data_IF_538085658837
#
_entry.id   IF_538085658837
#
_cell.length_a   1.000
_cell.length_b   1.000
_cell.length_c   1.000
_cell.angle_alpha   90.00
_cell.angle_beta   90.00
_cell.angle_gamma   90.00
#
_symmetry.space_group_name_H-M   'P 1'
#
loop_
_entity.id
_entity.type
_entity.pdbx_description
1 polymer ?
#
# COMPACT_ATOMS: atom_id res chain seq x y z
N UNK A 1 -48.94 -58.44 -0.76
CA UNK A 1 -48.92 -57.11 -1.58
C UNK A 1 -48.41 -55.63 -0.89
N UNK A 2 -48.13 -56.13 0.58
CA UNK A 2 -47.37 -54.93 1.68
C UNK A 2 -46.35 -54.56 1.09
N UNK A 3 -45.42 -55.39 0.97
CA UNK A 3 -43.83 -55.06 0.78
C UNK A 3 -43.55 -54.75 -0.76
N UNK A 4 -44.41 -54.52 -1.97
CA UNK A 4 -44.52 -53.73 -2.98
C UNK A 4 -44.63 -52.23 -2.86
N UNK A 5 -45.85 -52.35 -2.17
CA UNK A 5 -46.47 -50.59 -1.61
C UNK A 5 -45.38 -49.96 -0.90
N UNK A 6 -44.63 -50.41 0.43
CA UNK A 6 -43.23 -49.92 0.89
C UNK A 6 -41.94 -49.51 0.06
N UNK A 7 -41.97 -50.43 -0.74
CA UNK A 7 -40.50 -50.17 -2.14
C UNK A 7 -40.79 -48.76 -2.73
N UNK A 8 -42.37 -48.65 -3.25
CA UNK A 8 -42.90 -47.97 -3.80
C UNK A 8 -42.68 -46.07 -3.26
N UNK A 9 -43.44 -46.56 -2.60
CA UNK A 9 -43.21 -45.15 -1.03
C UNK A 9 -41.79 -44.57 -0.84
N UNK A 10 -40.82 -45.73 -1.06
CA UNK A 10 -39.47 -45.24 -0.72
C UNK A 10 -38.94 -44.83 -1.84
N UNK A 11 -39.18 -45.25 -2.74
CA UNK A 11 -38.60 -44.89 -4.17
C UNK A 11 -39.05 -43.68 -4.96
N UNK A 12 -40.39 -43.10 -4.44
CA UNK A 12 -40.97 -41.99 -4.56
C UNK A 12 -40.74 -40.83 -3.78
N UNK A 13 -40.19 -40.83 -2.33
CA UNK A 13 -39.34 -39.90 -1.38
C UNK A 13 -38.20 -39.79 -1.85
N UNK A 14 -37.31 -40.44 -1.96
CA UNK A 14 -35.85 -40.60 -2.76
C UNK A 14 -35.59 -40.21 -4.16
N UNK A 15 -36.93 -39.95 -4.82
CA UNK A 15 -36.87 -39.42 -6.34
C UNK A 15 -37.02 -37.97 -5.58
N UNK A 16 -38.05 -37.61 -5.15
CA UNK A 16 -38.45 -36.54 -4.55
C UNK A 16 -37.64 -35.84 -3.92
N UNK A 17 -37.01 -36.11 -2.95
CA UNK A 17 -35.79 -35.41 -2.32
C UNK A 17 -34.04 -35.01 -3.32
N UNK A 18 -34.41 -36.01 -4.11
CA UNK A 18 -33.09 -35.78 -5.18
C UNK A 18 -33.79 -34.69 -6.33
N UNK A 19 -35.04 -34.48 -6.41
CA UNK A 19 -35.67 -33.44 -7.38
C UNK A 19 -35.51 -32.36 -6.60
N UNK A 20 -35.55 -31.91 -5.31
CA UNK A 20 -35.20 -31.10 -4.13
C UNK A 20 -33.85 -30.32 -4.64
N UNK A 21 -32.97 -31.96 -4.64
CA UNK A 21 -31.82 -31.12 -4.48
C UNK A 21 -31.07 -30.62 -5.46
N UNK A 22 -31.94 -31.07 -6.61
CA UNK A 22 -31.51 -30.59 -8.13
C UNK A 22 -33.05 -29.64 -8.37
N UNK A 23 -33.42 -29.24 -7.88
CA UNK A 23 -34.11 -27.57 -7.89
C UNK A 23 -32.75 -26.73 -7.90
N UNK A 24 -32.91 -25.89 -8.89
CA UNK A 24 -32.05 -24.84 -9.38
C UNK A 24 -32.14 -23.87 -8.57
N UNK A 25 -31.02 -24.19 -7.19
CA UNK A 25 -30.95 -22.48 -6.52
C UNK A 25 -31.17 -21.51 -7.50
N UNK A 26 -32.64 -20.84 -7.80
CA UNK A 26 -32.77 -19.57 -8.20
C UNK A 26 -31.58 -18.43 -7.15
N UNK A 27 -30.31 -18.47 -8.33
CA UNK A 27 -29.55 -17.28 -7.88
C UNK A 27 -30.26 -15.99 -8.09
N UNK A 28 -31.21 -15.18 -6.82
CA UNK A 28 -31.98 -14.30 -7.01
C UNK A 28 -30.48 -13.29 -7.59
N UNK A 29 -30.37 -12.61 -9.17
CA UNK A 29 -29.90 -11.40 -9.75
C UNK A 29 -29.52 -10.71 -8.45
N UNK A 30 -28.27 -10.30 -7.50
CA UNK A 30 -27.72 -9.73 -6.73
C UNK A 30 -27.73 -8.66 -7.80
N UNK A 31 -29.17 -7.78 -7.54
CA UNK A 31 -29.53 -6.58 -7.72
C UNK A 31 -28.21 -5.89 -7.49
N UNK A 32 -27.64 -5.24 -8.02
CA UNK A 32 -26.28 -4.07 -7.41
C UNK A 32 -27.34 -3.02 -7.57
N UNK A 33 -28.00 -2.58 -6.12
CA UNK A 33 -28.87 -1.19 -5.92
C UNK A 33 -28.13 -0.32 -6.61
N UNK A 34 -28.47 -0.51 -8.28
CA UNK A 34 -28.82 1.00 -8.97
C UNK A 34 -29.33 1.85 -8.48
N UNK A 35 -29.25 2.96 -7.64
CA UNK A 35 -30.02 3.87 -7.04
C UNK A 35 -29.46 5.35 -7.68
N UNK A 36 -29.90 5.75 -8.93
CA UNK A 36 -29.72 6.95 -9.93
C UNK A 36 -30.31 8.38 -8.85
N UNK A 37 -31.27 7.98 -8.01
CA UNK A 37 -31.78 9.13 -7.39
C UNK A 37 -30.80 9.87 -6.19
N UNK A 38 -29.91 9.06 -6.18
CA UNK A 38 -28.62 9.31 -5.33
C UNK A 38 -27.51 10.35 -6.01
N UNK A 39 -28.08 10.53 -7.35
CA UNK A 39 -27.16 11.17 -8.19
C UNK A 39 -27.77 12.63 -7.99
N UNK A 40 -26.64 14.04 -8.06
CA UNK A 40 -27.13 15.11 -8.10
C UNK A 40 -27.76 15.57 -9.67
N UNK A 41 -28.33 16.87 -9.66
CA UNK A 41 -29.09 16.75 -10.98
C UNK A 41 -27.96 17.17 -11.95
N UNK A 42 -26.39 18.19 -11.30
CA UNK A 42 -25.50 18.43 -12.33
C UNK A 42 -24.53 17.13 -11.83
N UNK A 43 -23.59 17.12 -12.80
CA UNK A 43 -22.26 16.64 -12.57
C UNK A 43 -21.60 17.46 -11.96
N UNK A 44 -20.62 17.11 -10.96
CA UNK A 44 -20.07 17.49 -9.46
C UNK A 44 -18.47 16.42 -9.89
N UNK A 45 -17.38 16.73 -9.96
CA UNK A 45 -16.31 15.58 -9.68
C UNK A 45 -16.33 15.11 -8.49
N UNK A 46 -17.08 15.83 -7.39
CA UNK A 46 -17.27 14.86 -6.31
C UNK A 46 -18.63 14.66 -6.14
N UNK A 47 -19.04 13.68 -5.19
CA UNK A 47 -20.32 13.17 -4.62
C UNK A 47 -20.09 12.80 -3.38
N UNK A 48 -20.30 12.87 -2.22
CA UNK A 48 -19.81 13.07 -1.19
C UNK A 48 -21.15 12.08 -0.52
N UNK A 49 -21.57 11.18 -0.71
CA UNK A 49 -23.26 10.66 0.45
C UNK A 49 -22.50 10.05 1.49
N UNK A 50 -21.37 9.57 2.35
CA UNK A 50 -21.41 9.33 3.40
C UNK A 50 -21.07 10.68 3.99
N UNK A 51 -20.77 12.42 3.91
CA UNK A 51 -20.06 12.92 4.48
C UNK A 51 -18.70 12.56 5.31
N UNK A 52 -17.75 12.42 4.53
CA UNK A 52 -16.43 12.10 4.85
C UNK A 52 -15.52 13.88 4.84
N UNK A 53 -16.29 14.43 4.07
CA UNK A 53 -15.40 15.45 3.55
C UNK A 53 -16.23 17.05 4.45
N UNK A 54 -15.47 17.62 5.03
CA UNK A 54 -16.54 19.02 5.59
C UNK A 54 -16.92 19.78 3.93
N UNK A 55 -17.60 20.56 3.94
CA UNK A 55 -18.11 21.27 2.94
C UNK A 55 -17.05 22.34 2.48
N UNK A 56 -16.00 22.83 3.12
CA UNK A 56 -14.85 23.28 2.85
C UNK A 56 -13.97 22.62 2.10
N UNK A 57 -13.86 21.54 2.13
CA UNK A 57 -12.98 20.18 1.83
C UNK A 57 -13.64 19.82 0.97
N UNK A 58 -14.61 19.82 0.35
CA UNK A 58 -15.50 19.05 -0.88
C UNK A 58 -15.40 20.65 -1.97
N UNK A 59 -15.93 21.54 -1.65
CA UNK A 59 -16.12 22.55 -2.36
C UNK A 59 -14.34 23.13 -2.83
N UNK A 60 -13.41 22.95 -2.11
CA UNK A 60 -11.91 23.36 -2.72
C UNK A 60 -11.77 21.51 -3.47
N UNK A 61 -11.91 20.90 -3.49
CA UNK A 61 -11.39 19.32 -3.58
C UNK A 61 -12.22 19.59 -5.53
N UNK A 62 -13.60 19.74 -5.20
CA UNK A 62 -14.12 20.24 -6.41
C UNK A 62 -13.71 21.26 -7.71
N UNK A 63 -13.35 22.05 -7.22
CA UNK A 63 -12.96 23.09 -8.11
C UNK A 63 -10.96 22.85 -8.34
N UNK A 64 -10.59 22.33 -7.50
CA UNK A 64 -9.28 21.76 -8.35
C UNK A 64 -9.34 20.84 -8.90
N UNK A 65 -10.51 19.48 -8.96
CA UNK A 65 -10.42 18.38 -9.51
C UNK A 65 -11.08 18.78 -11.07
N UNK A 66 -11.79 19.83 -11.54
CA UNK A 66 -12.20 20.53 -12.34
C UNK A 66 -11.40 21.61 -13.02
N UNK A 67 -10.36 21.98 -12.57
CA UNK A 67 -9.18 22.89 -12.75
C UNK A 67 -7.77 21.98 -13.00
N UNK A 68 -7.90 20.40 -12.48
CA UNK A 68 -7.29 19.59 -12.73
C UNK A 68 -7.20 18.68 -14.43
N UNK A 69 -8.62 18.42 -14.54
CA UNK A 69 -9.07 18.21 -15.82
C UNK A 69 -8.59 18.71 -17.06
N UNK A 70 -9.45 20.52 -16.65
CA UNK A 70 -9.24 21.50 -17.61
C UNK A 70 -7.39 21.19 -18.45
N UNK A 71 -6.52 21.03 -17.22
CA UNK A 71 -5.04 21.63 -17.75
C UNK A 71 -4.31 20.16 -18.08
N UNK A 72 -4.84 19.07 -17.44
CA UNK A 72 -4.17 17.65 -17.75
C UNK A 72 -5.03 16.60 -18.67
N UNK A 73 -5.94 17.03 -18.94
CA UNK A 73 -7.70 16.12 -19.63
C UNK A 73 -7.75 14.69 -19.12
N UNK A 74 -7.10 14.67 -17.97
CA UNK A 74 -7.42 13.34 -16.84
C UNK A 74 -8.78 13.72 -16.37
N UNK A 75 -9.48 12.62 -15.91
CA UNK A 75 -10.84 12.90 -15.53
C UNK A 75 -10.90 11.71 -13.89
N UNK A 76 -10.16 13.18 -12.78
CA UNK A 76 -10.76 12.38 -11.76
C UNK A 76 -12.34 12.50 -10.82
N UNK A 77 -12.71 11.20 -10.55
CA UNK A 77 -13.80 11.60 -9.66
C UNK A 77 -14.22 11.14 -8.33
N UNK A 78 -14.54 11.62 -7.34
CA UNK A 78 -14.67 10.87 -5.97
C UNK A 78 -16.40 10.35 -5.40
N UNK A 79 -16.52 9.38 -5.12
CA UNK A 79 -17.97 8.94 -4.54
C UNK A 79 -17.47 8.76 -3.19
N UNK A 80 -18.28 9.08 -2.16
CA UNK A 80 -18.68 8.71 -0.82
C UNK A 80 -19.34 7.89 -0.50
N UNK A 81 -18.99 6.70 -0.09
CA UNK A 81 -20.31 6.22 0.40
C UNK A 81 -20.66 5.02 1.89
N UNK A 82 -21.53 4.99 2.08
CA UNK A 82 -21.52 3.87 3.61
C UNK A 82 -22.79 3.22 2.72
N UNK A 83 -24.36 3.21 3.72
CA UNK A 83 -25.28 2.60 3.42
C UNK A 83 -26.08 2.67 1.37
N UNK A 84 -25.85 3.62 1.28
CA UNK A 84 -26.63 3.96 -0.14
C UNK A 84 -25.64 3.97 -1.20
N UNK A 85 -25.59 3.32 -2.12
CA UNK A 85 -24.78 3.56 -3.37
C UNK A 85 -25.43 3.81 -4.68
N UNK A 86 -25.07 5.06 -5.39
CA UNK A 86 -25.70 4.81 -6.82
C UNK A 86 -25.50 3.50 -7.75
N UNK A 87 -24.63 2.72 -7.77
CA UNK A 87 -24.13 1.59 -8.50
C UNK A 87 -23.46 1.53 -9.68
N UNK A 88 -23.85 1.33 -10.46
CA UNK A 88 -23.13 1.11 -11.66
C UNK A 88 -23.64 2.80 -12.58
N UNK A 89 -24.95 3.10 -12.34
CA UNK A 89 -25.44 4.56 -12.61
C UNK A 89 -24.55 5.50 -12.84
N UNK A 90 -23.63 5.42 -12.05
CA UNK A 90 -22.26 6.60 -11.78
C UNK A 90 -21.48 6.56 -12.67
N UNK A 91 -21.00 5.80 -12.93
CA UNK A 91 -20.51 5.39 -14.65
C UNK A 91 -20.88 6.45 -15.85
N UNK A 92 -22.06 6.10 -16.30
CA UNK A 92 -22.58 6.55 -17.17
C UNK A 92 -22.94 8.00 -16.96
N UNK A 93 -23.45 8.22 -15.70
CA UNK A 93 -23.50 9.89 -14.77
C UNK A 93 -22.21 11.04 -15.47
N UNK A 94 -20.87 10.48 -14.92
CA UNK A 94 -20.03 10.98 -14.94
C UNK A 94 -19.39 10.79 -16.71
N UNK A 95 -19.50 9.82 -17.22
CA UNK A 95 -19.08 9.55 -18.55
C UNK A 95 -17.57 9.20 -18.45
N UNK A 96 -17.57 7.89 -17.82
CA UNK A 96 -16.32 7.31 -16.94
C UNK A 96 -15.43 6.89 -18.40
N UNK A 97 -13.93 6.87 -19.04
CA UNK A 97 -13.68 6.29 -20.15
C UNK A 97 -11.99 5.69 -19.67
N UNK A 98 -11.48 5.77 -21.14
CA UNK A 98 -10.31 5.36 -20.32
C UNK A 98 -9.03 6.30 -19.80
N UNK A 99 -9.67 7.62 -19.52
CA UNK A 99 -8.59 8.40 -18.56
C UNK A 99 -9.34 8.95 -17.97
N UNK A 100 -10.13 8.15 -17.03
CA UNK A 100 -10.74 8.57 -16.02
C UNK A 100 -10.48 7.58 -14.48
N UNK A 101 -10.51 8.23 -13.78
CA UNK A 101 -9.91 7.76 -12.48
C UNK A 101 -11.65 7.89 -11.07
N UNK A 102 -11.82 6.98 -10.77
CA UNK A 102 -12.98 6.34 -9.80
C UNK A 102 -12.37 6.20 -8.59
N UNK A 103 -11.88 7.28 -7.97
CA UNK A 103 -11.90 6.81 -6.51
C UNK A 103 -12.88 6.83 -5.99
N UNK A 104 -13.69 5.59 -5.01
CA UNK A 104 -14.68 5.35 -4.40
C UNK A 104 -14.07 4.60 -2.91
N UNK A 105 -14.47 5.82 -1.41
CA UNK A 105 -14.02 5.73 -0.48
C UNK A 105 -15.63 4.92 0.08
N UNK A 106 -15.84 3.44 0.81
CA UNK A 106 -16.55 2.66 1.08
C UNK A 106 -16.31 2.47 2.54
N UNK A 107 -16.90 2.71 3.64
CA UNK A 107 -16.69 2.01 4.87
C UNK A 107 -16.92 0.66 5.32
N UNK A 108 -17.73 0.24 4.63
CA UNK A 108 -18.18 -0.98 4.73
C UNK A 108 -17.21 -2.16 4.33
N UNK A 109 -15.92 -1.82 3.32
CA UNK A 109 -15.17 -2.80 3.39
C UNK A 109 -13.92 -2.89 4.27
N UNK A 110 -12.91 -3.60 3.71
CA UNK A 110 -11.85 -4.29 4.92
C UNK A 110 -10.91 -2.98 4.98
N UNK A 111 -11.17 -2.21 3.49
CA UNK A 111 -10.45 -1.34 3.07
C UNK A 111 -11.31 -0.33 2.53
N UNK A 112 -10.85 1.20 3.13
CA UNK A 112 -11.67 2.30 2.97
C UNK A 112 -11.88 2.56 1.55
N UNK A 113 -10.76 2.52 0.33
CA UNK A 113 -10.21 3.23 -0.70
C UNK A 113 -10.49 2.21 -1.81
N UNK A 114 -11.35 2.30 -2.80
CA UNK A 114 -11.32 1.67 -4.26
C UNK A 114 -11.10 2.55 -5.44
N UNK A 115 -10.70 1.80 -6.09
CA UNK A 115 -10.29 2.87 -7.42
C UNK A 115 -10.56 1.94 -8.28
N UNK A 116 -11.25 2.77 -9.22
CA UNK A 116 -11.39 2.18 -11.10
C UNK A 116 -11.03 2.74 -11.46
N UNK A 117 -9.92 2.16 -12.21
CA UNK A 117 -8.98 3.07 -13.08
C UNK A 117 -8.93 3.10 -14.39
N UNK A 118 -9.45 3.76 -15.88
CA UNK A 118 -8.75 3.76 -16.68
C UNK A 118 -7.81 2.84 -17.05
N UNK A 119 -7.89 2.02 -18.38
CA UNK A 119 -7.32 1.49 -18.92
C UNK A 119 -5.50 2.42 -19.47
N UNK A 120 -5.66 3.79 -19.81
CA UNK A 120 -5.13 4.90 -20.05
C UNK A 120 -3.92 4.73 -19.05
N UNK A 121 -4.25 5.06 -18.21
CA UNK A 121 -4.32 5.28 -16.50
C UNK A 121 -2.46 3.90 -16.21
N UNK A 122 -2.95 2.65 -16.78
CA UNK A 122 -2.24 1.41 -15.97
C UNK A 122 -1.04 2.00 -16.98
N UNK A 123 -0.95 2.51 -18.23
CA UNK A 123 0.33 2.78 -18.63
C UNK A 123 1.58 4.02 -17.86
N UNK A 124 0.59 4.47 -17.07
CA UNK A 124 1.39 5.67 -16.20
C UNK A 124 1.76 4.99 -15.15
N UNK A 125 0.77 4.29 -14.28
CA UNK A 125 0.60 3.86 -13.30
C UNK A 125 0.12 2.42 -12.99
N UNK A 126 1.57 1.41 -12.98
CA UNK A 126 1.07 0.01 -12.98
C UNK A 126 0.12 -0.76 -11.99
N UNK A 127 -0.40 -1.48 -12.32
CA UNK A 127 -1.32 -2.44 -11.13
C UNK A 127 -0.66 -2.28 -9.79
N UNK A 128 0.19 -2.78 -9.69
CA UNK A 128 1.31 -2.48 -8.18
C UNK A 128 1.36 -1.13 -7.44
N UNK A 129 1.00 0.23 -8.01
CA UNK A 129 1.07 0.81 -7.67
C UNK A 129 -0.26 1.50 -7.46
N UNK A 130 -1.56 0.69 -7.67
CA UNK A 130 -2.89 1.26 -7.32
C UNK A 130 -2.76 0.42 -6.01
N UNK A 131 -2.69 -0.88 -6.34
CA UNK A 131 -2.62 -1.85 -4.86
C UNK A 131 -1.80 -1.05 -3.69
N UNK A 132 -0.63 -0.70 -3.68
CA UNK A 132 -0.22 -0.30 -2.96
C UNK A 132 -0.75 1.46 -2.11
N UNK A 133 -1.03 2.44 -3.21
CA UNK A 133 -1.86 3.11 -2.87
C UNK A 133 -3.28 3.00 -2.21
N UNK A 134 -3.75 2.38 -1.94
CA UNK A 134 -5.09 1.35 -1.52
C UNK A 134 -4.57 1.30 -0.45
N UNK A 135 -3.60 0.38 -0.22
CA UNK A 135 -3.37 -0.37 0.98
C UNK A 135 -2.42 1.08 1.90
N UNK A 136 -1.61 1.65 1.45
CA UNK A 136 -1.25 2.54 2.29
C UNK A 136 -2.04 3.69 2.74
N UNK A 137 -3.22 4.49 2.08
CA UNK A 137 -4.31 5.10 2.51
C UNK A 137 -5.14 4.86 2.85
N UNK A 138 -5.97 3.65 2.80
CA UNK A 138 -7.20 3.28 2.35
C UNK A 138 -7.20 2.38 3.77
N UNK A 139 -5.87 1.82 4.46
CA UNK A 139 -5.87 1.00 5.67
C UNK A 139 -6.51 1.48 6.78
N UNK A 140 -7.08 0.48 7.61
CA UNK A 140 -7.73 0.86 9.08
C UNK A 140 -6.54 1.55 10.27
N UNK A 141 -5.25 1.84 9.69
CA UNK A 141 -4.30 1.91 10.80
C UNK A 141 -4.20 3.70 10.38
N UNK A 142 -3.73 3.54 8.94
CA UNK A 142 -3.99 5.23 7.99
C UNK A 142 -4.83 6.01 8.76
N UNK A 143 -6.50 5.28 7.85
CA UNK A 143 -7.82 6.23 8.33
C UNK A 143 -8.10 6.55 10.20
N UNK A 144 -7.29 6.01 10.79
CA UNK A 144 -7.37 5.65 12.30
C UNK A 144 -6.73 7.01 12.87
N UNK A 145 -5.28 7.16 12.19
CA UNK A 145 -4.05 8.27 13.03
C UNK A 145 -4.51 9.38 12.25
N UNK A 146 -5.19 9.63 11.13
CA UNK A 146 -5.06 10.53 10.17
C UNK A 146 -7.04 10.90 9.68
N UNK A 147 -7.06 10.21 9.47
CA UNK A 147 -9.35 10.38 9.07
C UNK A 147 -8.95 9.65 8.01
N UNK A 148 -10.76 9.57 7.65
CA UNK A 148 -11.43 9.22 6.14
C UNK A 148 -11.17 10.39 5.15
N UNK A 149 -11.09 11.27 5.70
CA UNK A 149 -11.04 12.66 4.49
C UNK A 149 -9.41 12.81 4.70
N UNK A 150 -8.60 12.64 5.32
CA UNK A 150 -7.41 12.51 4.70
C UNK A 150 -6.64 11.13 4.05
N UNK A 151 -7.49 10.29 3.79
CA UNK A 151 -7.09 9.10 3.32
C UNK A 151 -7.71 9.96 1.76
N UNK A 152 -9.03 9.82 1.47
CA UNK A 152 -9.36 10.35 0.58
C UNK A 152 -8.15 11.63 -0.36
N UNK A 153 -7.89 12.40 0.76
CA UNK A 153 -7.88 13.62 -0.14
C UNK A 153 -6.08 13.56 -0.32
N UNK A 154 -5.42 12.59 0.58
CA UNK A 154 -4.00 12.49 0.17
C UNK A 154 -3.49 11.26 -1.13
N UNK A 155 -4.64 10.07 -0.96
CA UNK A 155 -4.34 9.48 -2.11
C UNK A 155 -4.75 10.09 -3.70
N UNK A 156 -5.05 10.85 -3.69
CA UNK A 156 -5.79 11.95 -4.95
C UNK A 156 -4.81 13.00 -5.25
N UNK A 157 -4.16 13.31 -3.80
CA UNK A 157 -2.93 14.24 -4.01
C UNK A 157 -1.55 13.31 -4.22
N UNK A 158 -1.45 12.27 -4.28
CA UNK A 158 -0.66 11.48 -4.68
C UNK A 158 -1.00 10.60 -6.07
N UNK A 159 -1.79 10.44 -6.50
CA UNK A 159 -2.27 10.16 -7.66
C UNK A 159 -2.21 11.57 -8.84
N UNK A 160 -2.50 12.89 -8.59
CA UNK A 160 -1.92 13.99 -8.95
C UNK A 160 -0.98 14.32 -9.44
N UNK A 161 0.07 14.05 -8.23
CA UNK A 161 1.57 14.37 -8.43
C UNK A 161 2.08 13.35 -9.86
N UNK A 162 1.65 11.95 -9.48
CA UNK A 162 2.29 11.28 -10.47
C UNK A 162 1.87 11.32 -11.82
N UNK A 163 0.80 11.72 -11.84
CA UNK A 163 0.03 12.37 -13.21
C UNK A 163 0.68 13.91 -14.02
N UNK A 164 0.85 14.45 -13.10
CA UNK A 164 1.71 15.58 -13.11
C UNK A 164 3.05 15.85 -13.81
N UNK A 165 3.70 14.70 -13.48
CA UNK A 165 5.40 14.08 -14.13
C UNK A 165 4.95 13.08 -14.85
N UNK A 166 4.57 12.66 -15.52
CA UNK A 166 3.96 11.45 -16.33
C UNK A 166 3.98 10.38 -16.13
N UNK A 167 3.43 9.80 -14.63
CA UNK A 167 3.64 8.81 -14.38
C UNK A 167 4.46 8.25 -12.77
N UNK A 168 4.23 7.05 -12.35
CA UNK A 168 4.87 6.50 -11.39
C UNK A 168 4.78 5.91 -11.15
N UNK A 169 6.10 4.84 -10.81
CA UNK A 169 6.16 3.08 -10.83
C UNK A 169 5.58 3.00 -9.48
N UNK A 170 5.59 3.58 -8.35
CA UNK A 170 5.45 3.37 -6.82
C UNK A 170 4.92 5.05 -6.14
N UNK A 171 4.28 4.10 -5.57
CA UNK A 171 3.49 5.79 -5.14
C UNK A 171 4.62 6.48 -3.77
N UNK A 172 4.76 7.94 -4.01
CA UNK A 172 5.84 9.02 -3.69
C UNK A 172 5.49 8.83 -2.20
N UNK A 173 6.88 9.15 -1.68
CA UNK A 173 6.49 9.32 -0.28
C UNK A 173 7.11 7.88 0.33
N UNK A 174 7.94 7.95 1.59
CA UNK A 174 8.02 6.98 2.34
C UNK A 174 7.52 6.79 3.55
N UNK A 175 6.35 6.24 3.75
CA UNK A 175 5.33 5.48 4.92
C UNK A 175 6.24 5.56 5.81
N UNK A 176 5.81 5.51 7.29
CA UNK A 176 6.46 5.46 8.61
C UNK A 176 7.03 4.57 8.72
N UNK A 177 6.41 2.95 8.62
CA UNK A 177 7.12 2.19 8.55
C UNK A 177 8.34 1.53 7.65
N UNK A 178 8.47 2.23 6.72
CA UNK A 178 9.33 1.89 5.78
C UNK A 178 10.72 3.19 6.23
N UNK A 179 10.02 4.34 6.90
CA UNK A 179 11.27 4.75 7.07
C UNK A 179 11.41 4.80 8.53
N UNK A 180 10.89 4.07 9.57
CA UNK A 180 11.82 3.23 10.55
C UNK A 180 12.55 1.76 10.11
N UNK A 181 12.15 1.57 9.00
CA UNK A 181 12.85 -0.16 8.54
C UNK A 181 14.07 -0.13 8.23
N UNK A 182 13.89 1.36 6.82
CA UNK A 182 15.12 2.13 6.68
C UNK A 182 16.12 2.03 7.40
N UNK A 183 16.26 3.14 8.37
CA UNK A 183 16.87 3.25 9.52
C UNK A 183 17.39 1.89 10.43
N UNK A 184 16.94 0.96 10.52
CA UNK A 184 17.36 0.02 11.35
C UNK A 184 18.13 -1.05 10.77
N UNK A 185 17.27 -0.96 9.06
CA UNK A 185 18.63 -1.64 8.17
C UNK A 185 19.87 -1.16 7.62
N UNK A 186 20.01 -0.03 8.20
CA UNK A 186 21.22 1.11 7.68
C UNK A 186 21.81 0.95 8.75
N UNK A 187 21.44 0.57 10.20
CA UNK A 187 22.17 0.42 11.61
C UNK A 187 22.64 -0.66 11.65
N UNK A 188 21.97 -1.91 11.10
CA UNK A 188 22.29 -3.18 11.24
C UNK A 188 23.61 -3.28 10.07
N UNK A 189 23.38 -3.11 9.44
CA UNK A 189 24.72 -3.09 7.88
C UNK A 189 25.86 -2.46 8.76
N UNK A 190 25.56 -1.25 9.08
CA UNK A 190 26.87 -0.93 9.95
C UNK A 190 27.42 -1.39 10.93
N UNK A 191 26.66 -2.32 12.10
CA UNK A 191 27.37 -3.04 13.30
C UNK A 191 28.03 -4.03 12.64
N UNK A 192 27.45 -4.91 11.37
CA UNK A 192 28.15 -6.11 10.74
C UNK A 192 29.41 -5.60 9.92
N UNK A 193 29.37 -4.40 9.61
CA UNK A 193 30.90 -3.99 8.94
C UNK A 193 31.52 -3.69 10.15
N UNK A 194 31.12 -3.20 11.40
CA UNK A 194 31.72 -2.62 12.41
C UNK A 194 32.43 -4.11 13.02
N UNK A 195 32.06 -4.59 13.35
CA UNK A 195 32.08 -5.95 14.12
C UNK A 195 32.88 -6.54 12.80
N UNK A 196 32.63 -7.03 11.36
CA UNK A 196 33.81 -7.14 10.26
C UNK A 196 35.07 -6.74 10.81
N UNK A 197 34.90 -5.52 10.34
CA UNK A 197 36.70 -4.51 10.70
C UNK A 197 37.57 -4.94 11.93
N UNK A 198 37.10 -5.15 12.75
CA UNK A 198 37.92 -5.46 14.07
C UNK A 198 38.83 -6.30 14.11
N UNK A 199 40.19 -5.81 14.37
CA UNK A 199 41.62 -6.72 14.39
C UNK A 199 41.05 -8.09 14.51
N UNK A 200 41.56 -9.18 14.29
CA UNK A 200 41.31 -10.17 15.17
C UNK A 200 43.12 -10.73 15.21
N UNK A 201 44.10 -10.07 14.77
CA UNK A 201 45.66 -10.29 14.59
C UNK A 201 46.43 -9.27 15.32
N UNK A 202 47.49 -9.33 16.31
CA UNK A 202 48.56 -8.70 16.81
C UNK A 202 48.91 -7.67 15.29
N UNK A 203 48.92 -6.09 15.85
CA UNK A 203 50.00 -5.36 14.84
C UNK A 203 48.79 -4.85 13.47
N UNK A 204 47.54 -5.25 13.38
CA UNK A 204 46.20 -5.04 12.24
C UNK A 204 45.40 -3.98 12.98
N UNK A 205 45.24 -2.56 12.32
CA UNK A 205 43.95 -1.94 12.74
C UNK A 205 42.63 -2.12 11.96
N UNK A 206 42.52 -2.86 11.17
CA UNK A 206 41.42 -3.36 10.39
C UNK A 206 41.57 -4.38 9.32
N UNK A 207 40.37 -5.41 9.57
CA UNK A 207 40.15 -6.75 9.14
C UNK A 207 39.79 -6.56 7.32
N UNK A 208 39.97 -5.75 6.16
CA UNK A 208 39.72 -6.04 4.94
C UNK A 208 38.72 -7.52 4.80
N UNK A 209 39.70 -8.55 5.18
CA UNK A 209 38.81 -9.65 4.52
C UNK A 209 37.57 -10.27 5.18
N UNK A 210 37.35 -9.80 6.41
CA UNK A 210 36.02 -10.10 6.96
C UNK A 210 35.19 -9.37 6.10
N UNK A 211 35.73 -8.03 6.07
CA UNK A 211 34.71 -6.77 5.71
C UNK A 211 33.92 -7.33 4.26
N UNK A 212 35.10 -7.67 3.40
CA UNK A 212 35.03 -8.16 2.08
C UNK A 212 34.18 -9.71 2.28
N UNK A 213 34.15 -10.65 2.77
CA UNK A 213 33.45 -11.66 3.00
C UNK A 213 31.95 -11.61 3.33
N UNK A 214 31.82 -10.72 4.44
CA UNK A 214 30.63 -10.24 4.82
C UNK A 214 29.99 -8.90 3.96
N UNK A 215 30.32 -8.76 2.94
CA UNK A 215 30.25 -7.25 2.10
C UNK A 215 28.23 -7.57 1.61
N UNK A 216 28.14 -9.39 0.86
CA UNK A 216 26.63 -9.12 0.25
C UNK A 216 25.75 -9.03 1.62
N UNK A 217 25.89 -9.37 2.54
CA UNK A 217 25.08 -8.97 3.92
C UNK A 217 24.85 -7.69 4.13
N UNK A 218 25.68 -6.52 4.32
CA UNK A 218 25.66 -5.67 5.02
C UNK A 218 25.20 -4.63 3.68
N UNK A 219 25.78 -5.22 2.43
CA UNK A 219 25.54 -4.52 1.18
C UNK A 219 23.58 -4.37 0.78
N UNK A 220 23.09 -5.86 1.22
CA UNK A 220 21.87 -5.95 1.19
C UNK A 220 20.99 -5.33 2.31
N UNK A 221 21.64 -4.76 3.33
CA UNK A 221 20.73 -4.49 4.45
C UNK A 221 20.88 -2.94 4.28
N UNK A 222 22.32 -2.51 3.97
CA UNK A 222 22.42 -0.67 3.57
C UNK A 222 21.98 -0.21 2.41
N UNK A 223 22.15 -1.10 1.59
CA UNK A 223 21.75 -0.96 0.16
C UNK A 223 20.67 -0.79 -0.79
N UNK A 224 20.13 -2.34 -0.48
CA UNK A 224 18.80 -2.49 -1.09
C UNK A 224 17.87 -2.84 -0.24
N UNK A 225 18.06 -2.30 1.09
CA UNK A 225 16.77 -2.03 2.40
C UNK A 225 16.79 -0.88 3.24
N UNK A 226 17.85 -0.03 2.94
CA UNK A 226 18.72 1.02 3.78
C UNK A 226 18.17 2.29 2.17
N UNK A 227 18.70 2.11 1.42
CA UNK A 227 18.95 3.34 0.30
C UNK A 227 18.19 3.29 -0.94
N UNK A 228 17.87 2.11 -1.65
CA UNK A 228 16.67 1.90 -2.23
C UNK A 228 15.59 2.15 -2.36
N UNK A 229 15.13 1.81 -1.15
CA UNK A 229 13.07 2.59 -0.88
C UNK A 229 13.73 4.39 -1.09
N UNK A 230 14.41 4.75 -0.58
CA UNK A 230 14.70 6.42 -0.52
C UNK A 230 14.60 6.84 -1.76
N UNK A 231 15.46 6.18 -2.53
CA UNK A 231 15.83 6.73 -3.53
C UNK A 231 14.73 6.83 -5.19
N UNK A 232 14.08 5.57 -4.79
CA UNK A 232 12.69 5.20 -5.84
C UNK A 232 11.49 5.91 -4.99
N UNK A 233 11.28 6.43 -3.87
CA UNK A 233 10.22 7.24 -3.34
C UNK A 233 10.20 8.43 -3.15
N UNK A 234 11.15 9.30 -3.01
CA UNK A 234 11.43 10.65 -2.70
C UNK A 234 12.77 10.69 -3.34
N UNK A 235 12.36 12.60 -3.56
CA UNK A 235 13.91 13.44 -4.17
C UNK A 235 14.69 13.81 -2.81
N UNK A 236 14.03 14.35 -1.36
CA UNK A 236 14.58 14.15 0.03
C UNK A 236 15.95 13.53 0.06
N UNK A 237 16.74 14.11 0.82
CA UNK A 237 17.74 13.44 0.89
C UNK A 237 18.07 13.74 2.42
N UNK A 238 17.16 14.25 2.77
CA UNK A 238 17.03 14.14 4.72
C UNK A 238 17.15 12.58 4.99
N UNK A 239 16.42 11.74 4.69
CA UNK A 239 15.90 9.78 4.82
C UNK A 239 17.53 9.54 4.47
N UNK A 240 17.90 9.86 3.26
CA UNK A 240 19.23 9.59 2.92
C UNK A 240 20.24 10.12 3.81
N UNK A 241 20.71 10.94 4.19
CA UNK A 241 21.58 11.17 4.88
C UNK A 241 21.81 10.70 6.40
N UNK A 242 20.35 10.65 7.17
CA UNK A 242 19.53 9.65 8.35
C UNK A 242 20.41 8.37 8.24
N UNK A 243 20.20 7.43 7.00
CA UNK A 243 20.52 6.29 6.90
C UNK A 243 22.14 5.84 6.83
N UNK A 244 22.28 6.87 6.39
CA UNK A 244 24.32 6.75 5.82
C UNK A 244 24.84 7.35 7.42
N UNK A 245 24.44 8.15 8.41
CA UNK A 245 24.72 8.63 9.70
C UNK A 245 24.54 7.28 10.39
N UNK A 246 23.26 6.22 10.40
CA UNK A 246 22.90 5.45 10.93
C UNK A 246 23.63 4.16 11.02
N UNK A 247 24.45 3.98 9.72
CA UNK A 247 25.61 3.12 9.02
C UNK A 247 26.38 3.12 9.59
N UNK A 248 27.22 4.52 9.56
CA UNK A 248 28.42 5.16 10.03
C UNK A 248 28.60 4.74 12.01
N UNK A 249 27.18 5.32 12.56
CA UNK A 249 27.55 5.08 13.93
C UNK A 249 27.21 3.43 14.47
N UNK A 250 26.44 2.96 13.44
CA UNK A 250 26.74 1.12 14.03
C UNK A 250 27.79 0.74 13.84
N UNK A 251 28.13 1.22 12.89
CA UNK A 251 29.80 1.02 11.99
C UNK A 251 30.80 1.05 13.24
N UNK A 252 30.78 2.33 13.69
CA UNK A 252 31.81 2.89 14.86
C UNK A 252 31.51 2.25 16.35
N UNK A 253 30.27 2.23 16.71
CA UNK A 253 29.94 1.57 18.00
C UNK A 253 30.02 0.19 18.01
N UNK A 254 30.28 -0.82 16.78
CA UNK A 254 30.28 -2.16 16.81
C UNK A 254 31.82 -2.71 16.99
N UNK A 255 32.77 -1.47 16.21
CA UNK A 255 33.77 -1.72 16.36
C UNK A 255 34.60 -1.39 17.94
N UNK A 256 33.73 -0.15 18.36
CA UNK A 256 34.55 0.28 19.75
C UNK A 256 34.31 -0.91 20.83
N UNK A 257 32.88 -1.70 20.83
CA UNK A 257 32.59 -2.66 21.40
C UNK A 257 33.54 -4.05 21.49
N UNK A 258 34.18 -4.02 19.80
CA UNK A 258 34.47 -5.37 19.76
C UNK A 258 35.78 -5.68 20.10
N UNK A 259 36.07 -4.07 20.23
CA UNK A 259 37.38 -3.46 20.72
C UNK A 259 38.02 -3.08 22.60
N UNK A 260 36.55 -3.32 22.88
CA UNK A 260 36.08 -3.17 24.66
C UNK A 260 36.14 -4.76 25.41
N UNK A 261 35.60 -5.90 24.09
CA UNK A 261 35.20 -6.99 24.53
C UNK A 261 36.02 -7.90 24.15
N UNK A 262 36.77 -8.17 23.08
CA UNK A 262 37.31 -8.99 22.43
C UNK A 262 39.05 -8.76 22.44
N UNK A 263 38.84 -7.36 22.78
CA UNK A 263 40.58 -6.90 22.24
C UNK A 263 41.25 -7.18 23.67
N UNK A 264 40.64 -6.66 25.11
CA UNK A 264 41.04 -7.67 26.34
C UNK A 264 41.23 -8.63 26.41
N UNK A 265 40.27 -9.68 25.81
CA UNK A 265 40.63 -11.27 25.82
C UNK A 265 41.69 -11.87 24.94
N UNK A 266 42.14 -11.34 23.99
CA UNK A 266 43.18 -11.54 23.06
C UNK A 266 44.36 -10.60 23.79
N UNK A 267 44.51 -10.45 24.53
CA UNK A 267 45.25 -9.48 25.23
C UNK A 267 46.01 -10.51 26.57
N UNK A 268 44.84 -10.96 27.13
CA UNK A 268 44.99 -11.95 28.37
C UNK A 268 45.60 -13.41 27.76
N UNK A 269 44.63 -13.87 26.48
CA UNK A 269 45.07 -14.91 25.82
C UNK A 269 47.12 -14.30 25.15
N UNK A 270 47.32 -13.62 24.97
CA UNK A 270 49.00 -13.33 24.37
C UNK A 270 50.20 -13.55 25.78
N UNK A 271 49.49 -13.48 27.00
CA UNK A 271 50.46 -13.19 27.76
C UNK A 271 50.63 -14.74 28.62
N UNK A 272 50.24 -15.86 27.94
CA UNK A 272 50.85 -17.12 28.15
C UNK A 272 51.25 -17.52 27.18
#
# INVERSE_FOLDING_TARGET
MAGLRQGLVRLCSLALLLLLLLAPVASQPAWAYDNPDLLPAQPTPVIDLAKLLTDGQRTALEQELVDFEASSGWKLRVLTQYDRTPGLAIREFWGLDERSLLLVADERGGNLLNFNVGDALFALMPRTFWVELQTRYGNQFYVRDNGQDAAVLDSLHAVKGCLAIGGCQVVPGLPQEQWLLTLATSILGGLIVGFAAFPRKAGRRFEWAWVLLLSPLWLILFGVFGVAPIITRTNDLLPLLRNALGFVGGAAAAYLIAQQTLGRYLKSSGET
#
